data_IF_190401462515
#
_entry.id   IF_190401462515
#
_cell.length_a   1.000
_cell.length_b   1.000
_cell.length_c   1.000
_cell.angle_alpha   90.00
_cell.angle_beta   90.00
_cell.angle_gamma   90.00
#
_symmetry.space_group_name_H-M   'P 1'
#
loop_
_entity.id
_entity.type
_entity.pdbx_description
1 polymer ?
#
# COMPACT_ATOMS: atom_id res chain seq x y z
N UNK A 1 -6.15 5.44 -0.05
CA UNK A 1 -5.39 5.77 1.12
C UNK A 1 -6.33 5.80 2.49
N UNK A 2 -7.44 6.20 2.36
CA UNK A 2 -8.37 6.68 3.36
C UNK A 2 -9.18 5.49 4.01
N UNK A 3 -9.45 4.38 3.11
CA UNK A 3 -9.69 2.55 3.46
C UNK A 3 -8.76 2.36 4.08
N UNK A 4 -7.48 2.38 3.66
CA UNK A 4 -6.39 1.58 4.12
C UNK A 4 -6.42 2.27 5.97
N UNK A 5 -6.21 3.47 6.19
CA UNK A 5 -6.22 4.40 7.28
C UNK A 5 -7.60 3.76 8.29
N UNK A 6 -8.43 3.31 7.53
CA UNK A 6 -9.65 3.26 8.15
C UNK A 6 -9.15 1.31 9.06
N UNK A 7 -9.29 0.93 7.91
CA UNK A 7 -8.63 -0.81 8.42
C UNK A 7 -7.69 -0.90 9.29
N UNK A 8 -6.79 -0.30 9.46
CA UNK A 8 -5.78 0.08 10.90
C UNK A 8 -6.35 0.06 11.60
N UNK A 9 -6.59 1.52 11.67
CA UNK A 9 -7.49 1.69 13.26
C UNK A 9 -8.38 0.78 13.50
N UNK A 10 -9.62 0.30 12.94
CA UNK A 10 -10.51 -0.49 12.74
C UNK A 10 -9.72 -2.02 13.23
N UNK A 11 -8.90 -2.25 13.12
CA UNK A 11 -8.11 -3.53 13.42
C UNK A 11 -7.17 -3.35 14.86
N UNK A 12 -6.60 -2.07 14.78
CA UNK A 12 -6.27 -1.94 16.57
C UNK A 12 -7.40 -1.43 17.48
N UNK A 13 -7.95 -0.88 16.97
CA UNK A 13 -9.41 -0.97 17.90
C UNK A 13 -10.22 -2.50 18.20
N UNK A 14 -10.27 -3.33 17.76
CA UNK A 14 -10.66 -4.52 17.63
C UNK A 14 -9.65 -5.36 18.65
N UNK A 15 -8.26 -5.59 18.58
CA UNK A 15 -7.61 -5.91 19.10
C UNK A 15 -7.50 -5.78 20.62
N UNK A 16 -7.70 -4.44 20.70
CA UNK A 16 -7.75 -3.79 22.09
C UNK A 16 -8.87 -4.05 22.85
N UNK A 17 -10.15 -4.30 22.34
CA UNK A 17 -11.41 -4.42 22.70
C UNK A 17 -11.62 -6.13 22.75
N UNK A 18 -10.42 -6.89 22.19
CA UNK A 18 -11.04 -7.97 22.22
C UNK A 18 -10.53 -8.82 23.76
N UNK A 19 -9.70 -8.22 24.32
CA UNK A 19 -8.56 -8.06 25.07
C UNK A 19 -9.56 -7.77 26.69
N UNK A 20 -11.30 -7.51 26.55
CA UNK A 20 -11.64 -7.03 27.55
C UNK A 20 -12.91 -8.19 27.41
N UNK A 21 -12.97 -9.03 28.96
CA UNK A 21 -13.79 -10.60 28.66
C UNK A 21 -15.56 -9.78 28.65
N UNK A 22 -15.74 -9.09 29.49
CA UNK A 22 -17.37 -8.31 29.18
C UNK A 22 -17.80 -8.26 27.52
N UNK A 23 -16.96 -7.99 26.56
CA UNK A 23 -17.11 -8.10 25.46
C UNK A 23 -17.12 -9.61 24.34
N UNK A 24 -17.07 -10.33 24.91
CA UNK A 24 -16.68 -12.10 24.64
C UNK A 24 -18.65 -12.21 23.52
N UNK A 25 -19.36 -11.88 24.20
CA UNK A 25 -20.34 -11.81 23.88
C UNK A 25 -20.97 -11.73 22.41
N UNK A 26 -19.90 -9.74 21.77
CA UNK A 26 -20.57 -9.22 21.03
C UNK A 26 -19.43 -8.98 20.41
N UNK A 27 -18.56 -10.17 19.79
CA UNK A 27 -17.21 -10.35 18.86
C UNK A 27 -17.68 -10.29 17.70
N UNK A 28 -18.70 -11.04 17.40
CA UNK A 28 -19.08 -11.02 16.08
C UNK A 28 -19.56 -9.62 15.11
N UNK A 29 -20.30 -9.39 16.08
CA UNK A 29 -20.96 -7.91 15.85
C UNK A 29 -20.04 -6.66 15.91
N UNK A 30 -18.93 -7.06 16.84
CA UNK A 30 -17.82 -6.25 16.25
C UNK A 30 -17.18 -6.15 14.95
N UNK A 31 -16.92 -7.50 14.90
CA UNK A 31 -16.17 -7.67 13.53
C UNK A 31 -16.74 -7.04 11.89
N UNK A 32 -18.42 -7.07 12.62
CA UNK A 32 -19.17 -6.76 11.55
C UNK A 32 -18.84 -5.32 11.57
N UNK A 33 -19.36 -4.60 12.53
CA UNK A 33 -19.13 -3.03 12.45
C UNK A 33 -17.59 -2.47 12.43
N UNK A 34 -16.34 -3.26 12.68
CA UNK A 34 -15.48 -2.34 12.20
C UNK A 34 -15.06 -3.38 10.84
N UNK A 35 -15.85 -3.85 10.32
CA UNK A 35 -15.72 -4.49 8.85
C UNK A 35 -14.20 -5.23 8.94
N UNK A 36 -14.00 -6.53 9.68
CA UNK A 36 -13.09 -7.20 9.98
C UNK A 36 -12.89 -7.93 9.42
N UNK A 37 -12.64 -8.97 8.36
CA UNK A 37 -12.89 -10.82 8.55
C UNK A 37 -12.27 -11.06 9.74
N UNK A 38 -12.36 -12.28 9.99
CA UNK A 38 -12.07 -13.28 10.91
C UNK A 38 -10.53 -14.32 10.13
N UNK A 39 -10.88 -14.50 9.13
CA UNK A 39 -10.46 -15.37 8.37
C UNK A 39 -9.08 -14.47 7.81
N UNK A 40 -8.46 -13.28 8.12
CA UNK A 40 -7.67 -12.42 7.00
C UNK A 40 -7.01 -12.56 8.29
N UNK A 41 -6.06 -13.42 7.45
CA UNK A 41 -4.68 -13.57 8.43
C UNK A 41 -3.35 -12.26 8.40
N UNK A 42 -4.61 -11.23 7.84
CA UNK A 42 -4.00 -9.99 8.05
C UNK A 42 -4.26 -9.56 9.27
N UNK A 43 -5.37 -9.95 10.41
CA UNK A 43 -5.31 -9.44 11.60
C UNK A 43 -3.95 -9.22 12.22
N UNK A 44 -3.21 -10.84 11.88
CA UNK A 44 -1.94 -10.52 12.35
C UNK A 44 -0.89 -9.86 12.15
N UNK A 45 -1.19 -9.69 11.04
CA UNK A 45 0.26 -9.06 10.28
C UNK A 45 -0.70 -7.70 10.04
N UNK A 46 -1.55 -6.93 9.73
CA UNK A 46 -2.11 -5.83 9.39
C UNK A 46 -2.02 -4.71 11.13
N UNK A 47 -1.02 -5.26 12.20
CA UNK A 47 -1.17 -4.63 13.09
C UNK A 47 -0.77 -3.03 12.62
N UNK A 48 -1.46 -1.82 13.96
CA UNK A 48 -1.38 -0.19 13.31
C UNK A 48 0.53 0.35 12.95
N UNK A 49 1.53 -0.35 13.66
CA UNK A 49 2.21 -0.58 13.85
C UNK A 49 3.47 -0.71 12.15
N UNK A 50 2.83 -1.85 11.48
CA UNK A 50 3.25 -2.05 10.05
C UNK A 50 2.39 -1.26 9.02
N UNK A 51 1.43 -0.33 9.24
CA UNK A 51 1.25 0.83 8.72
C UNK A 51 2.35 1.61 7.55
N UNK A 52 3.08 1.98 7.80
CA UNK A 52 4.18 2.53 7.13
C UNK A 52 5.13 1.35 5.99
N UNK A 53 4.61 0.29 6.26
CA UNK A 53 5.24 -0.39 4.60
C UNK A 53 4.15 -0.02 3.69
N UNK A 54 3.17 0.23 3.90
CA UNK A 54 2.09 0.83 2.64
C UNK A 54 1.94 1.53 2.78
N UNK A 55 3.18 2.77 2.90
CA UNK A 55 3.01 4.17 2.91
C UNK A 55 4.21 5.08 2.41
N UNK A 56 4.19 5.63 1.51
CA UNK A 56 5.06 6.60 1.08
C UNK A 56 5.65 7.41 1.95
N UNK A 57 4.90 7.46 3.42
CA UNK A 57 5.57 8.58 4.20
C UNK A 57 5.53 10.26 3.64
N UNK A 58 5.89 10.87 4.84
CA UNK A 58 5.64 12.31 5.13
C UNK A 58 6.77 12.82 4.31
N UNK A 59 6.78 14.05 4.13
CA UNK A 59 8.26 14.73 3.64
C UNK A 59 7.72 16.09 4.08
N UNK A 60 8.60 16.48 5.09
CA UNK A 60 8.39 17.72 6.19
C UNK A 60 10.15 18.43 5.21
N UNK A 61 10.15 20.09 4.89
CA UNK A 61 10.60 20.74 4.68
C UNK A 61 10.90 21.94 5.75
N UNK A 62 12.37 22.25 6.20
CA UNK A 62 12.03 22.74 7.52
C UNK A 62 13.16 24.15 6.63
N UNK A 63 12.90 25.30 6.35
CA UNK A 63 13.47 25.89 5.71
C UNK A 63 14.07 27.81 6.63
N UNK A 64 15.27 27.56 6.33
CA UNK A 64 15.96 28.73 7.05
C UNK A 64 15.86 28.28 8.47
N UNK A 65 16.38 27.18 9.16
CA UNK A 65 16.43 26.70 10.31
C UNK A 65 16.92 25.31 10.15
N UNK A 66 17.67 25.19 11.34
CA UNK A 66 18.16 23.97 11.47
C UNK A 66 17.21 23.06 12.64
N UNK A 67 17.25 21.55 11.70
CA UNK A 67 16.39 20.59 12.56
C UNK A 67 17.26 20.20 13.93
N UNK A 68 16.12 20.68 14.85
CA UNK A 68 16.86 20.31 16.19
C UNK A 68 16.58 18.77 16.86
N UNK A 69 17.46 18.06 17.25
CA UNK A 69 17.26 16.63 18.25
C UNK A 69 17.19 16.82 19.34
N UNK A 70 16.40 16.51 20.47
CA UNK A 70 16.15 16.48 21.23
C UNK A 70 15.68 15.15 21.96
N UNK A 71 16.94 14.10 22.19
CA UNK A 71 16.76 12.57 22.27
C UNK A 71 16.16 12.28 21.23
N UNK A 72 14.92 11.47 21.55
CA UNK A 72 13.99 10.89 20.13
C UNK A 72 13.31 11.56 19.34
N UNK A 73 13.09 13.27 19.89
CA UNK A 73 12.16 14.29 19.00
C UNK A 73 12.84 15.25 18.36
N UNK A 74 12.00 15.71 17.33
CA UNK A 74 12.89 16.42 16.69
C UNK A 74 11.99 17.84 16.99
N UNK A 75 12.72 19.12 17.24
CA UNK A 75 11.62 20.28 17.53
C UNK A 75 12.00 21.27 16.46
N UNK A 76 10.70 21.62 15.75
CA UNK A 76 10.77 22.28 14.28
C UNK A 76 10.19 23.85 14.60
N UNK A 77 10.56 24.72 13.83
CA UNK A 77 9.38 26.01 14.02
C UNK A 77 8.78 25.69 13.24
N UNK A 78 7.17 26.33 13.77
CA UNK A 78 6.03 25.19 12.81
C UNK A 78 5.87 26.75 11.73
N UNK A 79 6.23 27.55 11.67
CA UNK A 79 6.24 29.03 11.30
C UNK A 79 7.30 28.82 9.52
N UNK A 80 7.89 27.98 9.92
CA UNK A 80 9.57 27.84 8.92
C UNK A 80 9.03 25.67 8.64
N UNK A 81 8.37 25.43 8.80
CA UNK A 81 7.89 24.39 7.97
C UNK A 81 6.80 24.04 6.58
N UNK A 82 7.33 23.10 5.41
CA UNK A 82 6.60 23.06 4.61
C UNK A 82 6.14 21.22 4.80
N UNK A 83 4.71 20.89 4.25
CA UNK A 83 4.58 19.33 3.87
C UNK A 83 4.98 19.80 2.74
N UNK A 84 5.80 18.78 1.83
CA UNK A 84 6.27 18.78 0.48
C UNK A 84 5.71 17.31 -0.23
N UNK A 85 5.74 16.67 1.24
CA UNK A 85 4.87 15.48 0.61
C UNK A 85 3.96 15.25 1.38
N UNK A 86 2.96 14.22 1.38
CA UNK A 86 2.21 12.99 2.15
C UNK A 86 1.50 14.00 2.69
N UNK A 87 0.90 15.27 2.50
CA UNK A 87 -0.03 16.43 3.15
C UNK A 87 -1.75 15.74 2.83
N UNK A 88 -2.08 15.04 1.82
CA UNK A 88 -3.29 14.07 1.45
C UNK A 88 -3.08 12.88 2.85
N UNK A 89 -2.12 12.17 2.96
CA UNK A 89 -2.34 11.48 3.94
C UNK A 89 -2.33 12.09 5.62
N UNK A 90 -1.80 12.96 5.84
CA UNK A 90 -2.55 13.65 7.20
C UNK A 90 -3.88 14.19 6.83
N UNK A 91 -4.25 14.40 6.44
CA UNK A 91 -5.91 15.18 6.11
C UNK A 91 -6.56 13.65 5.95
N UNK A 92 -6.53 12.61 5.59
CA UNK A 92 -7.24 11.56 5.48
C UNK A 92 -6.95 10.68 6.86
N UNK A 93 -6.01 10.87 7.62
CA UNK A 93 -5.74 10.02 8.92
C UNK A 93 -6.48 10.95 9.90
N UNK A 94 -6.13 12.48 10.11
CA UNK A 94 -7.58 12.97 10.86
C UNK A 94 -8.55 12.71 10.59
N UNK A 95 -9.50 13.07 9.22
CA UNK A 95 -10.65 12.52 8.70
C UNK A 95 -11.14 11.31 9.53
N UNK A 96 -10.61 9.98 9.52
CA UNK A 96 -10.79 8.97 9.74
C UNK A 96 -10.66 8.59 11.30
N UNK A 97 -10.20 9.74 11.70
CA UNK A 97 -9.68 9.24 13.69
C UNK A 97 -11.22 9.88 14.03
N UNK A 98 -11.27 11.28 13.40
CA UNK A 98 -12.64 12.18 13.60
C UNK A 98 -13.93 11.13 13.49
N UNK A 99 -14.20 10.87 12.07
CA UNK A 99 -15.16 9.98 12.05
C UNK A 99 -15.12 8.47 13.22
N UNK A 100 -14.31 7.74 13.46
CA UNK A 100 -14.26 6.74 14.67
C UNK A 100 -14.39 7.27 15.64
N UNK A 101 -14.58 8.64 15.98
CA UNK A 101 -14.28 8.99 17.06
C UNK A 101 -15.72 9.55 17.40
N UNK A 102 -16.40 10.10 16.32
CA UNK A 102 -18.38 10.81 16.29
C UNK A 102 -19.02 9.39 16.33
N UNK A 103 -18.50 8.31 15.23
CA UNK A 103 -19.83 7.33 14.72
C UNK A 103 -19.59 6.26 15.10
N UNK A 104 -18.12 5.51 15.53
CA UNK A 104 -18.25 4.62 15.85
C UNK A 104 -18.95 3.87 17.45
N UNK A 105 -18.73 5.25 18.71
CA UNK A 105 -19.38 4.82 19.67
C UNK A 105 -21.07 4.74 19.40
N UNK A 106 -21.73 5.24 19.03
CA UNK A 106 -22.66 5.31 18.23
C UNK A 106 -23.58 3.77 17.39
N UNK A 107 -22.58 3.10 16.85
CA UNK A 107 -23.12 1.72 16.09
C UNK A 107 -22.51 0.89 17.11
N UNK A 108 -21.82 1.16 17.99
CA UNK A 108 -21.53 0.21 19.08
C UNK A 108 -22.34 0.40 20.38
N UNK A 109 -22.58 0.71 20.76
CA UNK A 109 -24.08 1.20 21.89
C UNK A 109 -25.11 0.46 21.70
N UNK A 110 -25.77 0.14 20.32
CA UNK A 110 -26.65 -0.72 19.69
C UNK A 110 -26.28 -2.34 20.11
N UNK A 111 -25.28 -2.52 20.26
CA UNK A 111 -24.19 -3.75 20.39
C UNK A 111 -23.69 -4.14 21.40
N UNK A 112 -23.18 -3.42 22.36
CA UNK A 112 -22.10 -3.41 23.42
C UNK A 112 -22.22 -2.40 24.72
N UNK A 113 -22.08 -3.09 25.45
CA UNK A 113 -22.25 -1.98 27.13
C UNK A 113 -21.07 -1.37 26.78
N UNK A 114 -20.77 -0.47 25.77
CA UNK A 114 -18.99 -0.08 25.95
C UNK A 114 -20.02 1.83 26.37
N UNK A 115 -18.89 2.20 26.56
CA UNK A 115 -18.89 3.79 27.22
C UNK A 115 -17.70 4.73 26.15
N UNK A 116 -18.87 5.63 25.62
CA UNK A 116 -18.17 6.53 24.39
C UNK A 116 -16.49 7.22 24.77
N UNK A 117 -16.45 7.29 25.92
CA UNK A 117 -14.86 7.79 26.91
C UNK A 117 -13.92 6.74 26.62
N UNK A 118 -14.80 5.41 26.72
CA UNK A 118 -13.55 4.28 26.54
C UNK A 118 -12.93 4.05 24.90
N UNK A 119 -13.97 4.40 24.40
CA UNK A 119 -13.64 4.33 22.71
C UNK A 119 -12.53 5.29 22.45
N UNK A 120 -13.19 6.68 22.59
CA UNK A 120 -11.94 7.32 22.51
C UNK A 120 -10.46 7.20 23.25
N UNK A 121 -10.61 6.50 24.25
CA UNK A 121 -9.44 6.56 25.10
C UNK A 121 -8.89 5.21 24.00
N UNK A 122 -9.21 3.96 23.73
CA UNK A 122 -8.83 3.04 23.10
C UNK A 122 -8.24 3.67 21.47
N UNK A 123 -9.07 4.67 20.79
CA UNK A 123 -9.09 5.11 19.84
C UNK A 123 -7.47 6.26 19.72
N UNK A 124 -7.45 6.69 20.94
CA UNK A 124 -6.13 7.59 21.30
C UNK A 124 -4.67 6.64 21.06
N UNK A 125 -5.14 5.81 22.12
CA UNK A 125 -3.89 4.71 21.94
C UNK A 125 -3.60 4.12 20.68
N UNK A 126 -4.39 3.53 20.15
CA UNK A 126 -4.41 3.08 18.58
C UNK A 126 -3.81 4.22 17.60
N UNK A 127 -3.86 5.31 17.36
CA UNK A 127 -3.41 6.47 17.01
C UNK A 127 -1.81 6.45 17.06
N UNK A 128 -1.47 6.63 18.23
CA UNK A 128 -0.14 6.22 19.13
C UNK A 128 0.98 5.41 18.43
N UNK A 129 0.10 4.03 18.16
CA UNK A 129 0.77 3.12 18.00
C UNK A 129 0.74 2.82 16.07
N UNK A 130 0.56 3.86 15.50
CA UNK A 130 0.25 3.94 13.93
C UNK A 130 1.97 4.47 13.41
N UNK A 131 2.18 3.64 13.02
CA UNK A 131 4.15 4.67 12.74
C UNK A 131 3.63 4.87 11.46
N UNK A 132 4.11 5.96 11.15
CA UNK A 132 4.33 6.67 9.48
C UNK A 132 5.77 7.06 9.69
N UNK A 133 6.57 6.66 8.32
CA UNK A 133 7.84 7.54 7.77
C UNK A 133 7.95 8.56 7.65
N UNK A 134 8.49 9.25 8.10
CA UNK A 134 9.27 10.73 8.55
C UNK A 134 10.31 11.01 7.98
N UNK A 135 10.23 11.65 6.52
CA UNK A 135 11.89 12.59 6.09
C UNK A 135 11.83 13.95 6.34
N UNK A 136 12.42 14.17 6.75
CA UNK A 136 12.86 15.93 7.35
C UNK A 136 13.87 16.38 7.13
N UNK A 137 14.05 17.42 5.91
CA UNK A 137 15.11 18.34 5.06
C UNK A 137 14.88 19.32 5.70
N UNK A 138 16.65 20.01 5.78
CA UNK A 138 16.94 21.44 6.14
C UNK A 138 17.22 22.18 4.67
N UNK A 139 16.86 23.37 4.33
CA UNK A 139 17.12 23.92 3.52
C UNK A 139 16.89 25.74 3.03
N UNK A 140 16.87 25.97 2.02
CA UNK A 140 16.30 27.54 1.92
C UNK A 140 14.91 27.70 1.56
N UNK A 141 14.34 28.55 1.72
CA UNK A 141 12.84 28.96 1.40
C UNK A 141 12.82 29.09 -0.20
N UNK A 142 13.72 29.47 -1.21
CA UNK A 142 13.68 29.19 -2.33
C UNK A 142 13.42 27.82 -2.55
N UNK A 143 14.05 26.74 -2.41
CA UNK A 143 14.25 25.48 -3.10
C UNK A 143 12.75 24.72 -2.49
N UNK A 144 11.93 25.21 -1.61
CA UNK A 144 10.79 24.91 -1.47
C UNK A 144 9.87 24.14 -2.56
N UNK A 145 9.40 25.25 -3.63
CA UNK A 145 8.76 24.95 -4.73
C UNK A 145 9.40 23.64 -5.45
N UNK A 146 11.28 23.81 -6.04
CA UNK A 146 11.22 23.59 -6.98
C UNK A 146 11.36 21.76 -6.32
N UNK A 147 11.82 20.97 -5.21
CA UNK A 147 11.24 20.06 -4.47
C UNK A 147 10.55 19.55 -4.49
N UNK A 148 9.20 20.84 -4.03
CA UNK A 148 7.62 20.00 -3.75
C UNK A 148 7.42 19.55 -5.66
N UNK A 149 7.33 20.05 -6.27
CA UNK A 149 7.36 19.61 -7.85
C UNK A 149 7.58 18.74 -8.13
N UNK A 150 9.15 18.29 -8.15
CA UNK A 150 10.04 16.99 -8.26
C UNK A 150 9.76 15.54 -7.46
N UNK A 151 8.68 16.21 -6.02
CA UNK A 151 8.79 15.16 -5.58
C UNK A 151 7.13 14.92 -6.04
N UNK A 152 5.89 15.38 -6.41
CA UNK A 152 4.64 15.21 -6.79
C UNK A 152 4.62 15.17 -8.39
N UNK A 153 5.57 15.12 -8.90
CA UNK A 153 5.47 15.00 -10.45
C UNK A 153 5.99 13.22 -10.64
N UNK A 154 6.06 12.33 -10.03
CA UNK A 154 6.74 11.16 -9.87
C UNK A 154 5.71 10.56 -11.01
N UNK A 155 6.63 9.79 -11.78
CA UNK A 155 5.91 9.15 -12.81
C UNK A 155 4.62 7.70 -11.66
N UNK A 156 3.11 8.30 -12.56
CA UNK A 156 3.04 6.78 -11.84
C UNK A 156 3.08 5.67 -11.60
N UNK A 157 3.25 4.95 -11.09
CA UNK A 157 3.38 3.26 -10.92
C UNK A 157 1.86 2.59 -11.61
N UNK A 158 1.81 2.32 -12.30
CA UNK A 158 0.69 1.76 -12.96
C UNK A 158 0.70 -0.09 -12.56
N UNK A 159 -0.47 -0.74 -12.85
CA UNK A 159 -0.69 -1.86 -12.36
C UNK A 159 0.36 -3.28 -13.13
N UNK A 160 0.45 -2.30 -14.03
CA UNK A 160 2.02 -3.21 -15.13
C UNK A 160 3.03 -3.22 -14.68
N UNK A 161 3.13 -1.98 -14.21
CA UNK A 161 4.47 -1.74 -13.93
C UNK A 161 4.91 -2.77 -12.23
N UNK A 162 3.77 -2.70 -11.55
CA UNK A 162 4.26 -3.79 -10.10
C UNK A 162 4.32 -5.66 -11.02
N UNK A 163 3.55 -5.47 -11.80
CA UNK A 163 3.37 -7.04 -12.78
C UNK A 163 4.52 -7.56 -13.17
N UNK A 164 5.13 -6.70 -13.90
CA UNK A 164 6.42 -6.63 -14.57
C UNK A 164 7.54 -6.75 -13.34
N UNK A 165 7.28 -6.34 -12.12
CA UNK A 165 8.25 -7.11 -11.04
C UNK A 165 8.28 -7.82 -10.20
N UNK A 166 7.11 -8.68 -10.39
CA UNK A 166 6.76 -10.06 -9.52
C UNK A 166 7.72 -11.00 -10.18
N UNK A 167 7.81 -12.01 -9.15
CA UNK A 167 8.87 -13.10 -9.61
C UNK A 167 8.23 -14.18 -10.19
N UNK A 168 6.89 -14.11 -10.60
CA UNK A 168 6.57 -14.67 -11.95
C UNK A 168 7.23 -14.15 -13.30
N UNK A 169 7.17 -12.89 -13.53
CA UNK A 169 8.13 -12.44 -14.46
C UNK A 169 9.32 -12.69 -14.53
N UNK A 170 9.89 -12.48 -13.65
CA UNK A 170 11.43 -13.09 -13.39
C UNK A 170 11.93 -13.90 -13.81
N UNK A 171 11.12 -15.04 -13.39
CA UNK A 171 11.04 -17.01 -13.74
C UNK A 171 11.01 -17.13 -15.20
N UNK A 172 9.71 -16.12 -15.76
CA UNK A 172 9.42 -16.38 -16.71
C UNK A 172 10.94 -15.95 -18.18
N UNK A 173 11.04 -14.55 -17.57
CA UNK A 173 12.29 -13.70 -18.28
C UNK A 173 13.58 -15.01 -18.42
N UNK A 174 13.92 -15.57 -17.29
CA UNK A 174 14.69 -16.63 -16.98
C UNK A 174 15.15 -18.16 -18.53
N UNK A 175 13.44 -18.19 -19.20
CA UNK A 175 13.56 -18.68 -19.85
C UNK A 175 13.34 -17.75 -21.74
N UNK A 176 12.55 -16.99 -21.47
CA UNK A 176 12.93 -15.96 -22.49
C UNK A 176 14.13 -15.70 -23.30
N UNK A 177 15.28 -15.22 -22.12
CA UNK A 177 16.43 -14.58 -22.44
C UNK A 177 17.55 -16.05 -22.91
N UNK A 178 17.24 -17.16 -22.65
CA UNK A 178 17.61 -17.96 -23.55
C UNK A 178 17.36 -17.68 -25.42
N UNK A 179 15.99 -17.40 -25.36
CA UNK A 179 15.88 -16.98 -26.82
C UNK A 179 15.59 -15.66 -27.28
N UNK A 180 17.02 -14.98 -26.62
CA UNK A 180 16.91 -13.44 -26.69
C UNK A 180 15.83 -12.41 -26.67
N UNK A 181 15.11 -13.07 -25.73
CA UNK A 181 13.19 -12.94 -25.93
C UNK A 181 13.79 -12.09 -24.12
N UNK A 182 12.88 -11.06 -23.83
CA UNK A 182 13.18 -10.48 -22.26
C UNK A 182 11.21 -9.64 -22.28
N UNK A 183 10.51 -9.99 -21.04
CA UNK A 183 9.73 -8.75 -20.59
C UNK A 183 10.29 -8.03 -19.74
N UNK A 184 10.27 -6.16 -20.52
CA UNK A 184 10.69 -5.37 -19.84
C UNK A 184 9.70 -4.52 -18.93
N UNK A 185 11.11 -4.18 -17.71
CA UNK A 185 10.38 -3.27 -17.35
C UNK A 185 9.77 -1.44 -17.59
N UNK A 186 8.85 -0.78 -17.15
CA UNK A 186 8.82 0.62 -18.08
C UNK A 186 10.08 1.78 -17.74
N UNK A 187 10.60 2.24 -18.67
CA UNK A 187 11.68 2.53 -18.45
C UNK A 187 13.20 1.82 -18.69
N UNK A 188 12.62 0.32 -19.01
CA UNK A 188 13.98 -0.47 -19.50
C UNK A 188 14.43 -0.45 -21.02
N UNK A 189 14.74 0.50 -21.74
CA UNK A 189 14.91 0.46 -22.91
C UNK A 189 16.19 -0.07 -23.54
N UNK A 190 16.77 -0.35 -23.05
CA UNK A 190 18.20 -1.24 -23.34
C UNK A 190 18.39 -2.51 -23.24
N UNK A 191 17.84 -3.25 -24.01
CA UNK A 191 17.99 -4.58 -24.48
C UNK A 191 18.15 -5.50 -25.89
N UNK A 192 19.63 -5.94 -25.59
CA UNK A 192 20.16 -6.43 -27.20
C UNK A 192 19.30 -7.38 -27.96
N UNK A 193 17.84 -7.81 -27.45
CA UNK A 193 17.23 -8.86 -27.88
C UNK A 193 15.81 -8.25 -28.37
N UNK A 194 14.76 -8.97 -28.05
CA UNK A 194 13.68 -8.84 -28.44
C UNK A 194 12.23 -8.26 -27.06
N UNK A 195 12.51 -7.15 -27.13
CA UNK A 195 11.90 -6.42 -25.56
C UNK A 195 10.24 -6.72 -25.87
N UNK A 196 9.37 -6.88 -24.63
CA UNK A 196 7.94 -6.88 -24.77
C UNK A 196 7.85 -6.22 -23.34
N UNK A 197 6.54 -5.79 -23.45
CA UNK A 197 5.79 -4.96 -22.01
C UNK A 197 4.53 -6.61 -21.55
N UNK A 198 4.66 -6.53 -20.33
CA UNK A 198 4.00 -7.68 -19.85
C UNK A 198 2.33 -7.97 -20.70
N UNK A 199 1.89 -6.82 -20.64
CA UNK A 199 0.47 -6.60 -21.74
C UNK A 199 0.90 -7.72 -22.85
N UNK A 200 1.93 -6.82 -23.98
CA UNK A 200 2.42 -7.79 -25.02
C UNK A 200 2.82 -8.95 -25.50
N UNK A 201 3.42 -9.22 -23.94
CA UNK A 201 3.81 -10.81 -23.88
C UNK A 201 2.28 -11.24 -23.63
N UNK A 202 1.61 -11.56 -22.51
CA UNK A 202 0.44 -12.21 -22.48
C UNK A 202 0.08 -12.18 -23.36
N UNK A 203 -0.40 -10.89 -24.40
CA UNK A 203 -1.22 -11.18 -25.45
C UNK A 203 -0.83 -11.87 -26.69
N UNK A 204 0.58 -12.21 -27.05
CA UNK A 204 1.47 -12.74 -28.06
C UNK A 204 1.41 -14.37 -27.23
N UNK A 205 1.71 -14.42 -26.00
CA UNK A 205 0.56 -15.82 -25.56
C UNK A 205 -0.02 -16.21 -25.63
N UNK A 206 -0.95 -15.61 -25.50
CA UNK A 206 -2.21 -15.94 -25.86
C UNK A 206 -3.01 -16.37 -27.33
N UNK A 207 -2.48 -15.88 -28.51
CA UNK A 207 -2.31 -15.88 -30.05
C UNK A 207 -1.88 -17.40 -29.96
N UNK A 208 -0.63 -17.90 -28.98
CA UNK A 208 -0.17 -18.87 -29.30
C UNK A 208 -0.64 -19.89 -28.83
N UNK A 209 -1.37 -19.92 -28.14
CA UNK A 209 -1.84 -20.42 -26.84
C UNK A 209 -3.81 -20.72 -27.57
N UNK A 210 -4.06 -20.32 -28.94
CA UNK A 210 -5.24 -20.04 -29.65
C UNK A 210 -5.82 -19.71 -28.98
N UNK A 211 -5.88 -19.13 -28.40
CA UNK A 211 -7.10 -17.80 -27.86
C UNK A 211 -6.79 -16.41 -28.19
N UNK A 212 -7.57 -16.26 -29.44
CA UNK A 212 -7.13 -14.81 -29.55
C UNK A 212 -8.43 -13.91 -29.36
N UNK A 213 -9.53 -14.95 -28.67
CA UNK A 213 -10.65 -13.93 -28.65
C UNK A 213 -10.29 -13.20 -27.15
N UNK A 214 -9.25 -13.97 -26.28
CA UNK A 214 -8.86 -13.25 -25.25
C UNK A 214 -8.41 -12.25 -25.01
N UNK A 215 -6.83 -12.96 -26.03
CA UNK A 215 -6.19 -11.81 -26.30
C UNK A 215 -6.60 -10.50 -26.73
N UNK A 216 -7.52 -10.42 -27.48
CA UNK A 216 -8.33 -9.28 -27.82
C UNK A 216 -9.30 -8.07 -26.40
N UNK A 217 -9.69 -9.10 -25.90
CA UNK A 217 -10.64 -9.06 -24.57
C UNK A 217 -9.93 -8.82 -23.18
N UNK A 218 -8.43 -9.12 -23.35
CA UNK A 218 -7.32 -8.70 -22.21
C UNK A 218 -7.81 -8.26 -21.08
N UNK A 219 -8.72 -8.86 -20.15
CA UNK A 219 -8.53 -8.15 -18.77
C UNK A 219 -7.71 -7.88 -17.89
N UNK A 220 -7.44 -6.95 -17.24
CA UNK A 220 -5.93 -6.55 -16.55
C UNK A 220 -6.30 -7.73 -15.48
N UNK A 221 -7.17 -8.08 -14.02
CA UNK A 221 -7.68 -8.92 -13.43
C UNK A 221 -7.02 -10.21 -13.63
N UNK A 222 -6.81 -10.39 -15.04
CA UNK A 222 -6.54 -11.99 -15.41
C UNK A 222 -5.07 -12.08 -15.98
N UNK A 223 -4.30 -11.25 -16.10
CA UNK A 223 -2.99 -10.92 -16.04
C UNK A 223 -2.03 -12.05 -15.28
N UNK A 224 -2.27 -11.34 -13.92
CA UNK A 224 -1.29 -12.66 -13.15
C UNK A 224 -1.48 -14.26 -13.23
N UNK A 225 -3.09 -14.59 -13.46
CA UNK A 225 -3.21 -16.20 -13.69
C UNK A 225 -2.78 -16.50 -15.05
N UNK A 226 -2.71 -15.78 -15.65
CA UNK A 226 -2.01 -15.89 -17.24
C UNK A 226 -0.73 -16.15 -17.53
N UNK A 227 -0.05 -15.19 -16.81
CA UNK A 227 1.50 -15.22 -16.23
C UNK A 227 2.01 -16.39 -15.69
N UNK A 228 0.91 -17.16 -14.85
CA UNK A 228 1.16 -18.16 -14.23
C UNK A 228 1.01 -19.36 -14.98
N UNK A 229 0.26 -19.45 -15.96
CA UNK A 229 -0.04 -20.46 -16.54
C UNK A 229 1.03 -20.33 -17.89
N UNK A 230 1.68 -19.47 -18.38
CA UNK A 230 2.28 -19.50 -19.28
C UNK A 230 3.85 -19.67 -18.57
N UNK A 231 4.53 -19.39 -17.06
CA UNK A 231 5.15 -20.06 -16.66
C UNK A 231 5.23 -21.70 -16.27
N UNK A 232 4.05 -21.76 -16.24
CA UNK A 232 3.51 -23.82 -16.09
C UNK A 232 4.06 -24.57 -17.16
N UNK A 233 3.87 -23.70 -18.17
CA UNK A 233 3.94 -24.13 -19.41
C UNK A 233 5.26 -24.26 -20.10
N UNK A 234 5.85 -23.28 -19.42
CA UNK A 234 7.82 -23.12 -19.84
C UNK A 234 8.33 -24.03 -19.12
N UNK A 235 7.95 -24.55 -17.92
CA UNK A 235 8.46 -26.01 -17.13
C UNK A 235 7.86 -26.42 -17.58
N UNK A 236 6.69 -27.36 -18.00
CA UNK A 236 6.88 -28.84 -18.58
C UNK A 236 7.24 -28.97 -19.85
N UNK A 237 7.34 -27.69 -20.86
CA UNK A 237 8.32 -27.93 -22.35
C UNK A 237 9.77 -28.44 -21.97
N UNK A 238 10.07 -27.86 -21.04
CA UNK A 238 11.76 -27.93 -20.49
C UNK A 238 12.56 -27.22 -21.97
N UNK A 239 13.87 -27.97 -21.91
CA UNK A 239 14.70 -26.82 -23.08
C UNK A 239 13.77 -27.32 -24.60
N UNK A 240 12.93 -27.35 -24.87
CA UNK A 240 12.43 -27.88 -25.98
C UNK A 240 11.58 -27.07 -26.63
N UNK A 241 11.91 -25.46 -26.29
CA UNK A 241 11.02 -24.46 -26.77
C UNK A 241 12.26 -23.35 -27.44
N UNK A 242 13.16 -23.83 -28.19
CA UNK A 242 14.49 -23.14 -28.99
C UNK A 242 14.05 -23.52 -30.32
#
# INVERSE_FOLDING_TARGET
MRRQFRKYLCIGIYQHLKEKDELKRCFKQLQEILEIDENDEQISNNRPKKFWFYHNGITIYAYDQKIDRVGDRIKLNPLKVSVINGAQTLTHFFEECDDLKHNLPKKLKEVCTIKENQIAEILEVVCKEIVLKTICIEGKLEDVRPITYGLNTQIPIYQEDIIADDITVHQINAYLMKAGMKILKRGEEEYNGEGFSVIEFVKRYLLVDKRPGESKNLKKSKIESILNEALQNLKNKGDSII
#
